data_IF_510929934468
#
_entry.id   IF_510929934468
#
_cell.length_a   1.000
_cell.length_b   1.000
_cell.length_c   1.000
_cell.angle_alpha   90.00
_cell.angle_beta   90.00
_cell.angle_gamma   90.00
#
_symmetry.space_group_name_H-M   'P 1'
#
loop_
_entity.id
_entity.type
_entity.pdbx_description
1 polymer ?
#
# COMPACT_ATOMS: atom_id res chain seq x y z
N UNK A 1 25.38 4.89 20.42
CA UNK A 1 25.24 4.01 19.02
C UNK A 1 24.18 3.40 19.33
N UNK A 2 23.28 3.38 18.69
CA UNK A 2 22.08 2.30 19.31
C UNK A 2 22.45 0.97 17.97
N UNK A 3 22.06 -0.05 17.75
CA UNK A 3 22.14 -1.26 16.80
C UNK A 3 20.86 -0.97 16.29
N UNK A 4 20.84 -1.35 15.25
CA UNK A 4 19.84 -1.60 14.06
C UNK A 4 18.48 -2.31 14.86
N UNK A 5 19.08 -3.14 15.49
CA UNK A 5 17.81 -4.30 16.60
C UNK A 5 17.14 -3.08 17.07
N UNK A 6 17.67 -2.58 18.20
CA UNK A 6 17.44 -1.44 19.03
C UNK A 6 16.31 0.06 18.46
N UNK A 7 16.97 0.53 17.78
CA UNK A 7 16.02 1.30 16.18
C UNK A 7 14.82 0.40 15.74
N UNK A 8 15.33 -0.58 15.60
CA UNK A 8 14.04 -1.80 15.14
C UNK A 8 12.44 -1.63 15.91
N UNK A 9 13.30 -2.09 17.00
CA UNK A 9 12.13 -1.92 18.20
C UNK A 9 11.60 -0.53 18.90
N UNK A 10 12.01 0.51 18.58
CA UNK A 10 11.73 1.68 18.92
C UNK A 10 10.79 2.15 17.53
N UNK A 11 11.11 1.53 16.56
CA UNK A 11 9.96 1.83 15.14
C UNK A 11 8.99 1.44 15.31
N UNK A 12 9.00 0.17 15.53
CA UNK A 12 7.72 -0.71 15.75
C UNK A 12 7.09 -0.14 17.59
N UNK A 13 7.48 0.43 17.88
CA UNK A 13 6.65 0.94 19.20
C UNK A 13 6.18 2.16 19.15
N UNK A 14 6.53 3.07 18.12
CA UNK A 14 6.08 3.97 17.79
C UNK A 14 6.04 4.63 16.41
N UNK A 15 4.71 4.99 16.27
CA UNK A 15 3.25 5.10 14.88
C UNK A 15 4.18 6.10 13.58
N UNK A 16 4.42 7.16 14.74
CA UNK A 16 5.24 8.42 13.95
C UNK A 16 6.85 7.83 13.26
N UNK A 17 7.62 6.80 13.89
CA UNK A 17 8.88 6.37 13.49
C UNK A 17 8.38 5.15 12.14
N UNK A 18 7.28 4.68 12.22
CA UNK A 18 7.05 4.02 11.30
C UNK A 18 6.96 4.41 9.72
N UNK A 19 6.09 5.79 10.06
CA UNK A 19 6.08 6.22 9.10
C UNK A 19 7.46 6.85 8.60
N UNK A 20 8.11 7.39 9.00
CA UNK A 20 9.20 8.32 8.99
C UNK A 20 10.28 6.97 8.27
N UNK A 21 10.74 6.13 8.66
CA UNK A 21 11.18 5.27 8.02
C UNK A 21 10.51 4.38 6.73
N UNK A 22 9.31 4.13 7.12
CA UNK A 22 8.72 3.61 5.49
C UNK A 22 8.56 4.65 4.65
N UNK A 23 8.65 5.77 4.72
CA UNK A 23 9.15 6.84 3.43
C UNK A 23 10.41 7.14 3.30
N UNK A 24 11.45 6.75 4.51
CA UNK A 24 13.28 6.59 4.00
C UNK A 24 13.21 5.30 3.07
N UNK A 25 12.63 4.18 3.50
CA UNK A 25 12.69 3.37 2.56
C UNK A 25 12.04 3.59 0.74
N UNK A 26 11.45 4.38 0.90
CA UNK A 26 10.89 4.72 -0.26
C UNK A 26 11.52 5.57 -1.24
N UNK A 27 12.50 6.46 -0.56
CA UNK A 27 12.71 7.85 -1.09
C UNK A 27 14.49 7.12 -1.10
N UNK A 28 14.52 6.14 -0.57
CA UNK A 28 16.07 5.66 -0.39
C UNK A 28 17.00 6.86 0.24
N UNK A 29 16.46 7.41 1.44
CA UNK A 29 17.06 8.03 2.44
C UNK A 29 17.35 7.12 3.86
N UNK A 30 17.32 5.78 3.79
CA UNK A 30 17.67 5.15 4.75
C UNK A 30 18.58 5.37 5.90
N UNK A 31 19.50 6.01 4.81
CA UNK A 31 20.99 6.25 5.46
C UNK A 31 20.89 7.24 6.46
N UNK A 32 19.99 8.42 6.05
CA UNK A 32 20.00 9.74 6.56
C UNK A 32 18.82 9.56 7.64
N UNK A 33 18.28 8.60 7.26
CA UNK A 33 17.08 8.03 9.11
C UNK A 33 18.18 7.56 9.82
N UNK A 34 19.19 6.51 9.41
CA UNK A 34 19.96 5.82 10.33
C UNK A 34 20.91 6.73 11.14
N UNK A 35 21.64 7.25 10.59
CA UNK A 35 22.49 8.88 11.03
C UNK A 35 21.42 9.84 12.09
N UNK A 36 20.53 9.58 12.08
CA UNK A 36 19.61 11.05 12.55
C UNK A 36 18.82 9.86 14.02
N UNK A 37 18.75 8.90 13.58
CA UNK A 37 18.50 7.90 14.67
C UNK A 37 19.86 7.20 15.57
N UNK A 38 20.96 7.75 15.81
CA UNK A 38 22.59 6.84 15.97
C UNK A 38 22.98 5.89 15.64
N UNK A 39 22.46 5.30 14.81
CA UNK A 39 22.67 4.02 14.01
C UNK A 39 23.70 4.65 13.02
N UNK A 40 25.16 3.60 13.57
CA UNK A 40 25.69 3.67 12.11
C UNK A 40 26.02 2.65 11.23
N UNK A 41 24.86 2.02 10.48
CA UNK A 41 24.64 0.80 10.33
C UNK A 41 24.69 1.86 8.69
N UNK A 42 25.86 0.89 7.65
CA UNK A 42 25.30 1.26 6.08
C UNK A 42 23.34 1.07 5.62
N UNK A 43 23.54 1.43 4.67
CA UNK A 43 22.40 1.22 4.00
C UNK A 43 22.29 -0.52 3.65
N UNK A 44 23.49 -1.03 2.96
CA UNK A 44 23.09 -2.59 2.89
C UNK A 44 23.07 -3.24 3.67
N UNK A 45 23.81 -2.80 5.19
CA UNK A 45 23.34 -3.66 6.52
C UNK A 45 21.67 -3.63 6.54
N UNK A 46 21.50 -2.54 6.46
CA UNK A 46 20.19 -1.89 7.23
C UNK A 46 19.40 -2.73 6.27
N UNK A 47 19.47 -2.64 4.80
CA UNK A 47 18.32 -3.25 4.08
C UNK A 47 18.51 -5.09 4.59
N UNK A 48 19.61 -5.86 4.81
CA UNK A 48 19.77 -6.97 4.50
C UNK A 48 18.99 -7.49 6.04
N UNK A 49 18.75 -6.13 7.18
CA UNK A 49 18.17 -6.47 8.23
C UNK A 49 17.10 -6.81 8.69
N UNK A 50 16.56 -5.50 7.84
CA UNK A 50 15.13 -5.30 7.37
C UNK A 50 14.77 -6.80 6.74
N UNK A 51 15.36 -7.24 5.56
CA UNK A 51 14.95 -8.27 4.99
C UNK A 51 14.85 -9.60 5.87
N UNK A 52 15.96 -9.86 6.71
CA UNK A 52 16.19 -10.86 7.54
C UNK A 52 14.38 -10.78 8.57
N UNK A 53 14.52 -9.82 8.90
CA UNK A 53 13.07 -9.28 9.90
C UNK A 53 12.05 -9.44 9.62
N UNK A 54 12.01 -9.20 8.16
CA UNK A 54 10.26 -9.32 7.27
C UNK A 54 10.24 -10.48 7.16
N UNK A 55 11.01 -11.39 6.95
CA UNK A 55 10.93 -12.83 6.25
C UNK A 55 10.54 -13.54 7.47
N UNK A 56 11.39 -12.96 8.80
CA UNK A 56 11.01 -13.58 10.14
C UNK A 56 9.84 -13.00 10.85
N UNK A 57 9.29 -12.17 10.20
CA UNK A 57 7.92 -11.31 10.83
C UNK A 57 6.96 -12.12 9.82
N UNK A 58 7.16 -13.53 8.98
CA UNK A 58 6.19 -13.55 7.49
C UNK A 58 4.82 -14.28 8.03
N UNK A 59 4.65 -14.44 9.32
CA UNK A 59 3.50 -15.09 9.81
C UNK A 59 2.29 -13.64 10.33
N UNK A 60 3.21 -12.32 9.89
CA UNK A 60 2.22 -11.18 10.24
C UNK A 60 2.27 -10.87 9.07
N UNK A 61 1.96 -10.68 7.95
CA UNK A 61 1.97 -10.51 6.73
C UNK A 61 1.32 -10.84 5.85
N UNK A 62 -0.40 -10.74 6.23
CA UNK A 62 -1.56 -10.16 5.91
C UNK A 62 -2.68 -10.21 6.17
N UNK A 63 -2.67 -10.05 7.57
CA UNK A 63 -4.28 -9.66 8.08
C UNK A 63 -4.39 -8.86 9.06
N UNK A 64 -3.19 -8.37 10.06
CA UNK A 64 -3.78 -7.21 10.43
C UNK A 64 -2.96 -5.81 10.69
N UNK A 65 -2.66 -5.62 9.65
CA UNK A 65 -2.97 -3.70 9.21
C UNK A 65 -3.97 -3.56 8.04
N UNK A 66 -5.23 -4.24 7.94
CA UNK A 66 -6.43 -4.22 7.87
C UNK A 66 -6.67 -2.86 8.33
N UNK A 67 -6.79 -2.49 9.61
CA UNK A 67 -7.92 -2.14 10.51
C UNK A 67 -7.52 -0.84 11.16
N UNK A 68 -7.04 -0.17 10.34
CA UNK A 68 -7.42 1.23 10.79
C UNK A 68 -8.36 1.76 9.89
N UNK A 69 -9.39 2.11 10.26
CA UNK A 69 -10.77 2.06 9.67
C UNK A 69 -10.22 3.29 8.45
N UNK A 70 -10.47 2.49 7.03
CA UNK A 70 -10.67 3.38 5.65
C UNK A 70 -11.33 2.14 4.39
N UNK A 71 -11.80 1.17 5.46
CA UNK A 71 -12.20 0.18 3.99
C UNK A 71 -11.21 -0.80 3.78
N UNK A 72 -11.70 -2.49 4.43
CA UNK A 72 -10.84 -3.86 4.10
C UNK A 72 -10.13 -3.75 2.58
N UNK A 73 -9.33 -4.53 2.89
CA UNK A 73 -7.70 -4.77 1.98
C UNK A 73 -8.25 -4.88 0.59
N UNK A 74 -6.80 -4.70 -0.34
CA UNK A 74 -6.92 -5.47 -1.49
C UNK A 74 -7.19 -4.43 -2.56
N UNK A 75 -6.91 -3.85 -3.37
CA UNK A 75 -7.76 -3.39 -5.06
C UNK A 75 -7.49 -1.93 -4.89
N UNK A 76 -7.40 -1.22 -5.65
CA UNK A 76 -7.25 0.01 -6.48
C UNK A 76 -8.74 0.68 -6.01
N UNK A 77 -9.19 0.90 -5.26
CA UNK A 77 -10.23 1.45 -4.34
C UNK A 77 -10.97 2.48 -5.70
N UNK A 78 -12.03 2.18 -6.74
CA UNK A 78 -11.87 3.34 -7.53
C UNK A 78 -12.40 4.24 -6.82
N UNK A 79 -12.01 5.67 -7.07
CA UNK A 79 -12.61 6.65 -6.42
C UNK A 79 -13.13 7.23 -7.69
N UNK A 80 -14.22 8.15 -7.09
CA UNK A 80 -14.49 9.02 -8.63
C UNK A 80 -13.59 9.84 -9.24
N UNK A 81 -12.89 9.96 -10.23
CA UNK A 81 -11.95 10.75 -10.32
C UNK A 81 -12.11 12.19 -10.42
N UNK A 82 -14.27 12.71 -10.12
CA UNK A 82 -14.23 14.07 -9.81
C UNK A 82 -14.38 14.60 -8.67
N UNK A 83 -15.14 13.49 -7.67
CA UNK A 83 -15.24 14.11 -5.94
C UNK A 83 -14.96 13.12 -5.05
N UNK A 84 -13.93 12.17 -5.76
CA UNK A 84 -13.16 10.96 -4.92
C UNK A 84 -13.65 10.17 -3.90
N UNK A 85 -15.01 10.20 -3.78
CA UNK A 85 -15.94 8.99 -3.68
C UNK A 85 -15.69 7.73 -3.87
N UNK A 86 -16.16 6.83 -2.98
CA UNK A 86 -16.02 5.51 -3.44
C UNK A 86 -17.11 4.51 -3.55
N UNK A 87 -18.31 5.63 -3.42
CA UNK A 87 -19.59 5.09 -3.46
C UNK A 87 -20.11 5.15 -4.65
N UNK A 88 -19.62 3.99 -5.72
CA UNK A 88 -19.39 3.85 -7.18
C UNK A 88 -20.87 2.63 -7.45
N UNK A 89 -21.32 2.80 -8.26
CA UNK A 89 -21.89 0.96 -9.55
C UNK A 89 -21.30 0.79 -10.52
N UNK A 90 -20.98 0.25 -10.67
CA UNK A 90 -20.86 -0.14 -12.19
C UNK A 90 -21.87 -1.54 -12.76
N UNK A 91 -21.09 -1.31 -14.65
CA UNK A 91 -21.99 -2.34 -15.12
C UNK A 91 -21.13 -3.17 -16.19
N UNK A 92 -21.05 -4.24 -16.58
CA UNK A 92 -20.18 -4.28 -17.84
C UNK A 92 -20.72 -4.46 -19.50
N UNK A 93 -20.28 -4.31 -20.04
CA UNK A 93 -20.18 -3.70 -21.27
C UNK A 93 -19.77 -4.72 -22.08
N UNK A 94 -21.39 -5.54 -22.29
CA UNK A 94 -21.46 -7.03 -23.07
C UNK A 94 -20.60 -6.86 -24.20
N UNK A 95 -19.97 -8.00 -24.42
CA UNK A 95 -19.13 -8.32 -25.18
C UNK A 95 -17.77 -7.67 -25.30
N UNK A 96 -17.35 -6.76 -24.39
CA UNK A 96 -15.85 -6.10 -24.52
C UNK A 96 -14.71 -6.83 -23.48
N UNK A 97 -14.70 -8.08 -23.59
CA UNK A 97 -13.15 -8.82 -22.65
C UNK A 97 -11.90 -8.61 -23.46
N UNK A 98 -11.40 -8.10 -22.74
CA UNK A 98 -9.95 -7.77 -23.12
C UNK A 98 -8.90 -9.09 -22.56
N UNK A 99 -8.57 -9.89 -23.36
CA UNK A 99 -8.11 -11.14 -22.83
C UNK A 99 -7.13 -11.00 -22.67
N UNK A 100 -6.05 -9.63 -23.63
CA UNK A 100 -4.57 -9.31 -23.21
C UNK A 100 -4.16 -8.50 -21.58
N UNK A 101 -5.75 -8.31 -20.98
CA UNK A 101 -5.49 -7.27 -19.94
C UNK A 101 -6.26 -8.16 -18.74
N UNK A 102 -6.99 -9.20 -19.07
CA UNK A 102 -7.86 -10.15 -18.13
C UNK A 102 -8.71 -9.23 -17.70
N UNK A 103 -9.43 -8.59 -18.41
CA UNK A 103 -10.53 -7.39 -17.76
C UNK A 103 -11.45 -7.35 -19.00
N UNK A 104 -12.81 -6.97 -18.37
CA UNK A 104 -13.98 -6.55 -18.76
C UNK A 104 -13.75 -4.64 -19.35
N UNK A 105 -14.31 -4.15 -20.25
CA UNK A 105 -14.74 -2.78 -19.95
C UNK A 105 -15.97 -2.78 -19.14
N UNK A 106 -16.24 -1.37 -18.25
CA UNK A 106 -17.33 -1.38 -17.57
C UNK A 106 -17.93 0.15 -17.77
N UNK A 107 -18.84 0.35 -17.38
CA UNK A 107 -19.48 1.75 -17.04
C UNK A 107 -19.48 1.72 -15.56
N UNK A 108 -18.78 2.94 -14.94
CA UNK A 108 -18.73 3.47 -13.82
C UNK A 108 -20.13 4.71 -13.65
N UNK A 109 -20.50 4.50 -12.59
CA UNK A 109 -21.49 5.70 -11.82
C UNK A 109 -21.29 5.99 -10.74
N UNK A 110 -21.23 7.41 -10.00
CA UNK A 110 -20.85 7.44 -8.85
C UNK A 110 -21.87 7.92 -8.63
N UNK A 111 -22.22 7.09 -7.59
CA UNK A 111 -24.20 8.08 -6.44
C UNK A 111 -23.83 9.06 -5.72
N UNK A 112 -22.26 9.45 -5.35
CA UNK A 112 -22.46 11.09 -4.47
C UNK A 112 -22.11 12.03 -4.94
N UNK A 113 -21.67 11.83 -6.82
CA UNK A 113 -21.68 13.08 -7.29
C UNK A 113 -22.53 12.71 -8.91
N UNK A 114 -23.10 11.92 -9.30
CA UNK A 114 -23.64 11.64 -10.21
C UNK A 114 -22.83 11.70 -11.96
N UNK A 115 -21.61 11.50 -11.38
CA UNK A 115 -20.33 11.36 -12.12
C UNK A 115 -20.35 10.01 -13.22
N UNK A 116 -20.26 9.66 -14.11
CA UNK A 116 -20.20 8.80 -15.15
C UNK A 116 -19.04 8.55 -16.06
N UNK A 117 -18.45 7.20 -16.09
CA UNK A 117 -16.83 6.88 -16.64
C UNK A 117 -16.65 5.67 -17.31
N UNK A 118 -16.09 5.46 -18.55
CA UNK A 118 -15.84 3.85 -18.78
C UNK A 118 -14.47 3.99 -17.75
N UNK A 119 -14.12 2.14 -17.51
CA UNK A 119 -13.25 2.01 -17.01
C UNK A 119 -13.20 0.47 -17.22
N UNK A 120 -11.83 -0.18 -16.90
CA UNK A 120 -11.82 -1.49 -17.16
C UNK A 120 -11.59 -2.58 -15.99
N UNK A 121 -12.47 -3.35 -15.60
CA UNK A 121 -12.46 -4.29 -14.40
C UNK A 121 -12.02 -5.86 -14.45
N UNK A 122 -10.77 -6.33 -13.80
CA UNK A 122 -10.45 -7.24 -14.33
C UNK A 122 -11.45 -8.12 -13.81
N UNK A 123 -11.02 -9.96 -14.57
CA UNK A 123 -11.84 -11.09 -14.21
C UNK A 123 -12.45 -11.31 -12.84
N UNK A 124 -11.13 -11.53 -12.22
CA UNK A 124 -11.08 -11.72 -10.63
C UNK A 124 -12.50 -10.97 -9.78
N UNK A 125 -12.72 -9.56 -10.65
CA UNK A 125 -13.26 -8.34 -9.63
C UNK A 125 -14.79 -8.07 -10.25
N UNK A 126 -15.34 -9.14 -11.00
CA UNK A 126 -16.53 -9.26 -11.08
C UNK A 126 -17.59 -10.83 -10.58
#
# INVERSE_FOLDING_TARGET
>A
MKTLEALYQEILADTELQLSFGSAMKENRLEEFLKENDCEASKEEAEAFLKEKLEKHGELADEELDNVAGGGCGHRQRMCPKCGSTNLSFEPVSGVYMPNQDSYLVYFHCHACGHEWLGNVRDTEL
#
